data_IF_398948601932
#
_entry.id   IF_398948601932
#
_cell.length_a   1.000
_cell.length_b   1.000
_cell.length_c   1.000
_cell.angle_alpha   90.00
_cell.angle_beta   90.00
_cell.angle_gamma   90.00
#
_symmetry.space_group_name_H-M   'P 1'
#
loop_
_entity.id
_entity.type
_entity.pdbx_description
1 polymer ?
#
# COMPACT_ATOMS: atom_id res chain seq x y z
N UNK A 1 -18.11 -20.99 -12.44
CA UNK A 1 -18.29 -22.29 -12.86
C UNK A 1 -16.27 -22.18 -13.14
N UNK A 2 -16.02 -23.56 -12.32
CA UNK A 2 -14.94 -23.97 -12.41
C UNK A 2 -14.80 -24.92 -13.77
N UNK A 3 -13.58 -24.20 -14.29
CA UNK A 3 -13.15 -25.13 -15.67
C UNK A 3 -12.55 -26.53 -15.09
N UNK A 4 -12.60 -27.56 -15.84
CA UNK A 4 -12.24 -29.15 -15.75
C UNK A 4 -10.73 -28.93 -15.47
N UNK A 5 -9.62 -28.24 -15.58
CA UNK A 5 -8.44 -28.12 -15.57
C UNK A 5 -8.05 -27.30 -14.23
N UNK A 6 -8.90 -26.91 -13.26
CA UNK A 6 -8.45 -26.12 -12.32
C UNK A 6 -8.53 -27.02 -11.15
N UNK A 7 -7.65 -26.86 -10.30
CA UNK A 7 -7.86 -27.82 -9.10
C UNK A 7 -8.17 -26.66 -7.78
N UNK A 8 -9.32 -27.11 -6.75
CA UNK A 8 -9.84 -26.31 -5.98
C UNK A 8 -9.92 -27.19 -4.78
N UNK A 9 -9.32 -26.94 -3.71
CA UNK A 9 -9.26 -27.86 -2.97
C UNK A 9 -10.86 -27.75 -2.32
N UNK A 10 -11.60 -29.48 -1.55
CA UNK A 10 -13.07 -29.05 -1.22
C UNK A 10 -12.99 -28.57 -0.17
N UNK A 11 -12.51 -27.49 1.07
CA UNK A 11 -12.73 -27.12 1.79
C UNK A 11 -12.70 -25.86 1.38
N UNK A 12 -12.15 -25.20 0.10
CA UNK A 12 -12.23 -23.86 -0.07
C UNK A 12 -13.49 -23.35 -0.30
N UNK A 13 -14.05 -22.45 0.41
CA UNK A 13 -15.20 -21.29 0.92
C UNK A 13 -15.42 -20.81 -0.94
N UNK A 14 -16.01 -20.72 -1.61
CA UNK A 14 -16.06 -19.93 -2.92
C UNK A 14 -17.40 -19.73 -3.18
N UNK A 15 -17.81 -18.02 -3.74
CA UNK A 15 -18.88 -17.82 -3.39
C UNK A 15 -19.64 -17.98 -4.79
N UNK A 16 -20.56 -18.04 -4.44
CA UNK A 16 -21.67 -18.09 -6.24
C UNK A 16 -21.03 -16.81 -7.08
N UNK A 17 -20.99 -17.29 -8.54
CA UNK A 17 -20.39 -16.68 -9.80
C UNK A 17 -18.96 -16.18 -9.61
N UNK A 18 -18.29 -16.56 -8.89
CA UNK A 18 -17.12 -16.71 -9.08
C UNK A 18 -16.11 -17.62 -10.33
N UNK A 19 -15.24 -16.95 -11.19
CA UNK A 19 -14.91 -17.48 -11.85
C UNK A 19 -13.92 -17.63 -11.70
N UNK A 20 -13.27 -19.05 -12.46
CA UNK A 20 -11.51 -19.62 -12.15
C UNK A 20 -11.66 -20.01 -13.32
N UNK A 21 -10.30 -19.96 -13.98
CA UNK A 21 -9.58 -20.10 -15.36
C UNK A 21 -8.93 -20.86 -15.07
N UNK A 22 -8.87 -22.09 -16.25
CA UNK A 22 -7.86 -22.93 -16.10
C UNK A 22 -6.80 -23.15 -15.66
N UNK A 23 -5.92 -24.03 -15.10
CA UNK A 23 -4.38 -24.29 -14.56
C UNK A 23 -4.36 -23.72 -12.97
N UNK A 24 -5.63 -22.80 -12.83
CA UNK A 24 -5.76 -22.16 -11.15
C UNK A 24 -5.61 -23.50 -10.09
N UNK A 25 -4.91 -23.35 -9.35
CA UNK A 25 -4.52 -24.00 -8.18
C UNK A 25 -5.11 -23.11 -7.13
N UNK A 26 -6.12 -23.49 -6.16
CA UNK A 26 -6.74 -22.86 -4.58
C UNK A 26 -6.74 -23.84 -3.67
N UNK A 27 -6.12 -24.17 -2.67
CA UNK A 27 -5.90 -24.40 -1.67
C UNK A 27 -6.90 -24.45 -0.49
N UNK A 28 -6.73 -25.42 0.57
CA UNK A 28 -7.81 -25.12 1.81
C UNK A 28 -7.74 -24.09 2.15
N UNK A 29 -8.57 -24.19 3.30
CA UNK A 29 -8.50 -22.88 4.21
C UNK A 29 -8.28 -21.06 3.26
N UNK A 30 -9.19 -21.12 1.96
CA UNK A 30 -9.45 -19.66 1.15
C UNK A 30 -11.41 -19.77 1.33
N UNK A 31 -10.66 -18.14 1.17
CA UNK A 31 -12.33 -17.97 1.16
C UNK A 31 -12.30 -16.59 -0.13
N UNK A 32 -12.87 -16.86 -1.13
CA UNK A 32 -13.36 -16.02 -2.17
C UNK A 32 -14.47 -15.15 -1.99
N UNK A 33 -14.90 -14.14 -2.25
CA UNK A 33 -16.13 -13.37 -2.44
C UNK A 33 -16.97 -13.61 -4.11
N UNK A 34 -17.97 -13.21 -3.69
CA UNK A 34 -18.96 -13.08 -5.20
C UNK A 34 -18.45 -12.17 -6.05
N UNK A 35 -18.40 -12.55 -7.62
CA UNK A 35 -17.90 -11.67 -9.08
C UNK A 35 -16.81 -11.76 -8.94
N UNK A 36 -15.72 -12.63 -8.18
CA UNK A 36 -14.59 -12.25 -8.61
C UNK A 36 -13.95 -13.26 -9.78
N UNK A 37 -13.07 -12.55 -10.45
CA UNK A 37 -12.53 -13.53 -11.42
C UNK A 37 -10.91 -13.37 -11.48
N UNK A 38 -10.86 -15.14 -11.61
CA UNK A 38 -9.28 -15.73 -11.20
C UNK A 38 -8.85 -16.00 -12.63
N UNK A 39 -7.64 -15.93 -12.60
CA UNK A 39 -6.93 -16.12 -14.26
C UNK A 39 -6.33 -17.18 -14.51
N UNK A 40 -6.05 -17.51 -15.37
CA UNK A 40 -5.22 -18.67 -15.55
C UNK A 40 -3.85 -18.68 -15.17
N UNK A 41 -3.49 -20.12 -14.16
CA UNK A 41 -1.89 -20.45 -13.83
C UNK A 41 -1.77 -19.32 -12.51
N UNK A 42 -3.26 -18.94 -11.70
CA UNK A 42 -3.14 -18.11 -10.40
C UNK A 42 -2.69 -19.22 -9.81
N UNK A 43 -2.07 -18.92 -8.38
CA UNK A 43 -2.09 -19.87 -6.91
C UNK A 43 -2.71 -19.03 -6.19
N UNK A 44 -3.59 -19.76 -5.36
CA UNK A 44 -4.42 -19.37 -4.69
C UNK A 44 -3.78 -20.50 -2.59
N UNK A 45 -2.88 -19.82 -2.12
CA UNK A 45 -2.47 -20.39 -1.07
C UNK A 45 -3.01 -20.46 0.40
N UNK A 46 -3.17 -21.27 1.01
CA UNK A 46 -3.90 -21.24 2.49
C UNK A 46 -3.89 -20.01 3.05
N UNK A 47 -5.05 -19.68 4.09
CA UNK A 47 -5.00 -18.17 4.67
C UNK A 47 -5.55 -16.55 3.64
N UNK A 48 -5.49 -17.48 2.71
CA UNK A 48 -6.10 -16.31 1.93
C UNK A 48 -7.97 -15.85 1.75
N UNK A 49 -8.39 -14.33 2.18
CA UNK A 49 -9.58 -14.07 2.20
C UNK A 49 -9.70 -13.01 1.20
N UNK A 50 -9.80 -13.51 0.14
CA UNK A 50 -10.30 -12.47 -1.14
C UNK A 50 -11.71 -11.83 -1.01
N UNK A 51 -12.10 -10.27 -1.42
CA UNK A 51 -13.26 -10.11 -1.24
C UNK A 51 -14.04 -9.94 -2.37
N UNK A 52 -15.03 -9.46 -2.93
CA UNK A 52 -15.84 -9.71 -3.94
C UNK A 52 -15.41 -8.51 -5.25
N UNK A 53 -15.96 -8.61 -6.85
CA UNK A 53 -15.55 -8.55 -7.86
C UNK A 53 -13.98 -8.09 -7.65
N UNK A 54 -13.14 -8.76 -7.40
CA UNK A 54 -11.79 -8.82 -7.51
C UNK A 54 -11.41 -9.52 -8.83
N UNK A 55 -10.50 -8.83 -9.33
CA UNK A 55 -9.61 -9.60 -10.91
C UNK A 55 -8.10 -10.11 -10.38
N UNK A 56 -7.83 -11.56 -10.69
CA UNK A 56 -6.22 -11.44 -10.45
C UNK A 56 -6.03 -12.34 -11.76
N UNK A 57 -4.80 -11.70 -12.04
CA UNK A 57 -4.58 -11.90 -13.35
C UNK A 57 -3.51 -13.07 -13.38
N UNK A 58 -3.13 -13.53 -14.22
CA UNK A 58 -2.39 -14.69 -14.47
C UNK A 58 -0.69 -14.76 -13.74
N UNK A 59 -0.30 -15.94 -13.22
CA UNK A 59 1.01 -15.71 -12.71
C UNK A 59 0.99 -15.30 -11.48
N UNK A 60 0.05 -14.90 -10.41
CA UNK A 60 -0.33 -14.48 -9.33
C UNK A 60 0.03 -15.33 -7.81
N UNK A 61 0.86 -15.34 -7.15
CA UNK A 61 0.93 -16.27 -6.03
C UNK A 61 0.23 -15.27 -5.05
N UNK A 62 -0.82 -15.37 -4.00
CA UNK A 62 -1.49 -14.92 -3.43
C UNK A 62 -1.44 -15.86 -2.06
N UNK A 63 -1.12 -15.39 -1.06
CA UNK A 63 -0.71 -15.85 0.41
C UNK A 63 0.04 -17.00 0.65
N UNK A 64 1.36 -16.46 -0.01
CA UNK A 64 2.26 -17.43 0.13
C UNK A 64 3.27 -17.42 1.42
N UNK A 65 3.81 -18.25 2.09
CA UNK A 65 4.52 -18.67 3.24
C UNK A 65 5.34 -17.10 3.01
N UNK A 66 5.31 -16.34 4.05
CA UNK A 66 6.53 -15.08 4.90
C UNK A 66 7.92 -15.65 4.28
N UNK A 67 8.60 -15.03 3.46
CA UNK A 67 9.84 -14.85 3.46
C UNK A 67 10.91 -14.70 4.10
N UNK A 68 10.48 -14.65 5.79
CA UNK A 68 10.98 -14.50 7.09
C UNK A 68 11.21 -15.83 7.16
N UNK A 69 12.47 -15.32 7.92
CA UNK A 69 13.69 -16.86 8.48
C UNK A 69 13.20 -17.26 10.07
N UNK A 70 12.36 -16.45 10.63
CA UNK A 70 11.72 -16.42 11.98
C UNK A 70 9.87 -17.07 11.68
N UNK A 71 9.70 -17.48 10.74
CA UNK A 71 8.49 -17.90 10.74
C UNK A 71 8.48 -19.61 10.85
N UNK A 72 7.49 -19.59 12.07
CA UNK A 72 7.66 -20.88 12.26
C UNK A 72 6.04 -21.23 12.18
N UNK A 73 5.44 -21.68 10.92
CA UNK A 73 3.98 -22.16 10.23
C UNK A 73 2.88 -21.60 10.90
N UNK A 74 2.88 -20.61 11.45
CA UNK A 74 1.68 -19.92 12.40
C UNK A 74 0.15 -19.75 11.44
N UNK A 75 -0.69 -19.82 11.86
CA UNK A 75 -1.85 -20.14 11.12
C UNK A 75 -2.11 -18.45 10.79
N UNK A 76 -1.86 -18.03 9.74
CA UNK A 76 -2.04 -16.31 9.44
C UNK A 76 -2.67 -15.94 7.88
N UNK A 77 -2.95 -14.89 7.51
CA UNK A 77 -4.08 -14.41 6.76
C UNK A 77 -3.49 -13.17 5.78
N UNK A 78 -3.56 -13.63 4.18
CA UNK A 78 -3.89 -12.16 3.51
C UNK A 78 -5.50 -11.84 3.51
N UNK A 79 -5.30 -11.11 3.69
CA UNK A 79 -7.04 -9.66 3.54
C UNK A 79 -6.96 -9.33 2.38
N UNK A 80 -7.44 -9.44 1.34
CA UNK A 80 -7.71 -8.31 -0.39
C UNK A 80 -9.17 -8.12 0.43
N UNK A 81 -9.58 -6.74 -0.15
CA UNK A 81 -11.02 -6.03 0.16
C UNK A 81 -11.87 -6.60 -1.07
N UNK A 82 -12.43 -5.55 -1.61
CA UNK A 82 -13.81 -5.44 -2.61
C UNK A 82 -13.13 -5.05 -3.74
N UNK A 83 -13.19 -5.02 -5.14
CA UNK A 83 -13.16 -4.71 -6.44
C UNK A 83 -11.38 -4.22 -6.28
N UNK A 84 -10.63 -5.10 -6.03
CA UNK A 84 -9.28 -4.75 -6.20
C UNK A 84 -8.38 -5.89 -7.10
N UNK A 85 -7.65 -4.87 -8.26
CA UNK A 85 -6.91 -6.07 -9.28
C UNK A 85 -5.50 -5.79 -8.73
N UNK A 86 -5.32 -7.24 -9.00
CA UNK A 86 -4.18 -7.70 -8.79
C UNK A 86 -3.23 -8.37 -10.28
N UNK A 87 -2.48 -7.53 -10.86
CA UNK A 87 -1.95 -7.98 -11.66
C UNK A 87 -1.17 -8.99 -12.45
N UNK A 88 -0.62 -9.60 -13.67
CA UNK A 88 0.03 -10.68 -13.78
C UNK A 88 1.24 -10.80 -12.72
N UNK A 89 1.94 -11.72 -12.29
CA UNK A 89 2.98 -11.94 -11.74
C UNK A 89 3.15 -11.23 -10.35
N UNK A 90 1.67 -10.96 -9.88
CA UNK A 90 2.21 -10.54 -8.71
C UNK A 90 2.15 -11.48 -7.20
N UNK A 91 3.21 -10.85 -6.27
CA UNK A 91 2.98 -11.77 -5.04
C UNK A 91 2.48 -11.49 -3.79
N UNK A 92 1.64 -12.31 -3.30
CA UNK A 92 1.47 -11.60 -1.93
C UNK A 92 1.88 -12.64 -0.47
N UNK A 93 2.54 -12.16 0.34
CA UNK A 93 2.47 -13.12 1.48
C UNK A 93 1.87 -12.73 2.23
N UNK A 94 1.62 -14.01 3.39
CA UNK A 94 0.44 -14.21 4.70
C UNK A 94 1.65 -13.09 5.70
N UNK A 95 0.77 -12.96 6.57
CA UNK A 95 1.22 -12.12 7.82
C UNK A 95 2.59 -13.58 8.57
N UNK A 96 2.85 -12.54 10.19
CA UNK A 96 4.18 -13.64 10.39
C UNK A 96 3.28 -13.88 11.96
N UNK A 97 3.75 -13.88 13.02
CA UNK A 97 3.36 -13.92 14.43
C UNK A 97 2.92 -12.19 14.75
N UNK A 98 3.84 -11.57 14.52
CA UNK A 98 3.97 -10.04 14.55
C UNK A 98 2.31 -9.41 14.22
N UNK A 99 1.87 -9.71 13.24
CA UNK A 99 0.11 -8.60 12.81
C UNK A 99 -0.90 -9.49 12.57
N UNK A 100 -0.50 -10.99 12.32
CA UNK A 100 -1.30 -12.46 11.77
C UNK A 100 -1.99 -12.23 10.52
N UNK A 101 -1.53 -10.98 9.68
CA UNK A 101 -2.16 -11.29 8.71
C UNK A 101 -1.19 -9.49 7.62
N UNK A 102 -1.48 -10.11 6.20
CA UNK A 102 -1.33 -8.93 5.57
C UNK A 102 -2.53 -8.30 4.99
N UNK A 103 -2.70 -7.05 4.85
CA UNK A 103 -3.98 -6.55 4.36
C UNK A 103 -3.96 -5.54 3.05
N UNK A 104 -4.96 -5.98 1.51
CA UNK A 104 -5.25 -4.88 0.83
C UNK A 104 -6.33 -4.42 0.81
N UNK A 105 -6.57 -3.33 1.29
CA UNK A 105 -8.25 -2.11 1.09
C UNK A 105 -8.65 -2.74 -0.35
N UNK A 106 -9.59 -2.07 -0.26
CA UNK A 106 -10.70 -1.81 -2.02
C UNK A 106 -10.10 -0.89 -2.25
N UNK A 107 -10.55 -1.18 -3.65
CA UNK A 107 -10.81 -0.49 -4.68
C UNK A 107 -9.08 -0.53 -5.64
N UNK A 108 -7.91 -1.10 -5.38
CA UNK A 108 -6.49 -1.24 -4.96
C UNK A 108 -6.28 -1.73 -6.67
N UNK A 109 -5.39 -1.16 -6.68
CA UNK A 109 -4.87 -1.72 -8.31
C UNK A 109 -2.98 -1.76 -8.29
N UNK A 110 -2.74 -3.36 -8.50
CA UNK A 110 -1.75 -4.01 -8.31
C UNK A 110 -1.15 -4.25 -9.33
N UNK A 111 -0.12 -3.30 -10.07
CA UNK A 111 0.29 -3.89 -11.35
C UNK A 111 1.51 -5.11 -11.69
N UNK A 112 1.36 -4.92 -12.43
CA UNK A 112 2.51 -6.75 -12.82
C UNK A 112 4.00 -6.82 -12.03
N UNK A 113 3.66 -8.08 -11.81
CA UNK A 113 4.99 -7.86 -11.08
C UNK A 113 5.28 -7.06 -9.50
N UNK A 114 4.33 -6.82 -8.84
CA UNK A 114 4.42 -6.20 -7.71
C UNK A 114 4.70 -7.27 -6.59
N UNK A 115 5.07 -6.82 -5.59
CA UNK A 115 5.48 -7.52 -4.61
C UNK A 115 4.75 -6.92 -3.01
N UNK A 116 4.40 -7.98 -2.24
CA UNK A 116 3.54 -7.28 -1.16
C UNK A 116 4.56 -8.24 -0.22
N UNK A 117 5.05 -7.81 1.05
CA UNK A 117 5.83 -8.75 1.79
C UNK A 117 4.47 -9.18 3.07
N UNK A 118 5.25 -10.15 3.97
CA UNK A 118 4.73 -10.20 5.45
C UNK A 118 4.04 -8.62 6.05
N UNK A 119 3.13 -9.03 6.90
CA UNK A 119 2.68 -7.99 7.81
C UNK A 119 2.31 -6.87 7.42
N UNK A 120 2.27 -6.29 6.01
CA UNK A 120 2.02 -5.25 5.09
C UNK A 120 0.40 -5.24 5.87
N UNK A 121 0.47 -3.35 5.72
CA UNK A 121 -1.02 -2.80 5.59
C UNK A 121 -0.77 -1.75 4.57
N UNK A 122 -1.82 -2.41 3.62
CA UNK A 122 -2.52 -1.46 2.31
C UNK A 122 -3.59 -1.20 2.36
N UNK A 123 -3.86 0.46 2.21
CA UNK A 123 -5.20 0.90 2.62
C UNK A 123 -5.78 0.99 1.41
N UNK A 124 -6.94 1.43 1.36
CA UNK A 124 -7.84 1.73 -0.06
C UNK A 124 -7.65 2.60 -0.90
N UNK A 125 -7.98 2.35 -2.37
CA UNK A 125 -7.50 3.31 -3.65
C UNK A 125 -6.59 3.29 -3.89
N UNK A 126 -5.91 2.47 -3.29
CA UNK A 126 -4.00 2.48 -3.77
C UNK A 126 -3.77 1.95 -5.05
N UNK A 127 -2.51 2.74 -5.63
CA UNK A 127 -1.75 2.11 -6.96
C UNK A 127 -0.79 2.03 -7.26
N UNK A 128 -0.35 0.76 -7.17
CA UNK A 128 1.01 -0.02 -7.13
C UNK A 128 1.34 0.25 -9.14
N UNK A 129 2.41 0.97 -9.28
CA UNK A 129 2.83 0.63 -10.42
C UNK A 129 3.98 -0.75 -10.57
N UNK A 130 4.11 -1.10 -12.04
CA UNK A 130 4.96 -2.40 -12.38
C UNK A 130 6.32 -2.77 -10.84
N UNK A 131 6.59 -3.62 -11.12
CA UNK A 131 7.39 -3.43 -10.24
C UNK A 131 8.10 -3.20 -8.77
N UNK A 132 6.97 -2.08 -8.00
CA UNK A 132 7.01 -1.92 -6.83
C UNK A 132 6.32 -3.01 -6.06
N UNK A 133 8.04 -2.50 -4.73
CA UNK A 133 8.10 -4.28 -3.86
C UNK A 133 7.87 -2.99 -2.67
N UNK A 134 7.22 -4.00 -1.65
CA UNK A 134 7.12 -3.77 -0.50
C UNK A 134 7.80 -4.90 0.37
N UNK A 135 8.49 -4.42 1.34
CA UNK A 135 9.32 -5.19 2.59
C UNK A 135 8.29 -5.27 3.64
N UNK A 136 8.63 -6.04 4.61
CA UNK A 136 7.81 -6.63 5.34
C UNK A 136 6.99 -5.35 6.72
N UNK A 137 6.49 -5.71 7.05
CA UNK A 137 5.80 -4.72 7.79
C UNK A 137 5.12 -3.12 7.68
N UNK A 138 5.38 -3.06 6.18
CA UNK A 138 5.28 -1.38 5.46
C UNK A 138 3.77 -1.30 5.90
N UNK A 139 3.56 0.24 6.27
CA UNK A 139 2.30 0.76 6.24
C UNK A 139 2.12 1.54 5.35
N UNK A 140 1.12 1.72 3.93
CA UNK A 140 0.27 2.37 3.50
C UNK A 140 -1.38 2.93 4.03
N UNK A 141 -0.92 4.40 3.67
CA UNK A 141 -2.46 5.27 3.84
C UNK A 141 -3.11 5.10 2.17
N UNK A 142 -4.09 5.35 2.64
CA UNK A 142 -5.50 5.46 1.56
C UNK A 142 -4.83 6.18 0.32
N UNK A 143 -5.00 5.83 -0.75
CA UNK A 143 -4.93 6.66 -2.11
C UNK A 143 -3.79 6.91 -2.52
N UNK A 144 -2.80 6.17 -2.05
CA UNK A 144 -1.10 6.18 -2.22
C UNK A 144 -1.01 5.91 -3.59
N UNK A 145 -0.20 6.03 -4.22
CA UNK A 145 0.48 6.11 -5.35
C UNK A 145 2.33 5.98 -5.47
N UNK A 146 1.87 4.84 -6.05
CA UNK A 146 3.78 4.44 -5.98
C UNK A 146 4.22 4.07 -7.27
N UNK A 147 4.92 5.02 -7.83
CA UNK A 147 5.12 4.75 -9.41
C UNK A 147 6.32 3.13 -9.50
N UNK A 148 6.82 3.07 -11.10
CA UNK A 148 7.01 1.53 -11.33
C UNK A 148 8.26 1.86 -10.64
N UNK A 149 8.56 0.30 -10.33
CA UNK A 149 10.24 0.14 -9.33
C UNK A 149 10.41 0.61 -8.18
N UNK A 150 9.46 1.62 -7.54
CA UNK A 150 9.35 1.84 -5.87
C UNK A 150 9.88 0.62 -4.73
N UNK A 151 10.84 0.69 -4.09
CA UNK A 151 11.20 -0.08 -3.66
C UNK A 151 11.01 0.30 -2.08
N UNK A 152 9.69 -0.05 -0.91
CA UNK A 152 10.15 0.23 0.35
C UNK A 152 10.57 -0.48 1.11
N UNK A 153 11.22 0.22 2.18
CA UNK A 153 12.06 -0.49 3.48
C UNK A 153 11.10 -1.10 4.54
N UNK A 154 11.69 -2.27 4.83
CA UNK A 154 10.69 -2.71 6.04
C UNK A 154 10.14 -1.88 6.99
N UNK A 155 9.36 -1.84 7.74
CA UNK A 155 8.65 -1.30 8.76
C UNK A 155 8.24 0.56 8.36
N UNK A 156 8.57 0.90 7.22
CA UNK A 156 8.27 2.29 6.91
C UNK A 156 6.64 2.41 6.85
N UNK A 157 6.49 3.86 6.86
CA UNK A 157 5.48 4.41 6.04
C UNK A 157 5.19 5.07 5.32
N UNK A 158 4.02 5.32 4.86
CA UNK A 158 3.99 5.97 3.60
C UNK A 158 2.27 6.56 4.27
N UNK A 159 1.87 7.94 4.61
CA UNK A 159 1.00 8.69 4.26
C UNK A 159 -0.31 8.46 3.27
N UNK A 160 -1.31 8.75 3.60
CA UNK A 160 -2.37 9.21 2.14
C UNK A 160 -2.21 9.85 1.62
N UNK A 161 -2.62 10.09 0.17
CA UNK A 161 -2.89 11.27 -0.93
C UNK A 161 -1.25 11.02 -1.14
N UNK A 162 -0.01 10.62 -0.60
CA UNK A 162 1.05 10.87 -1.29
C UNK A 162 1.50 9.95 -2.82
N UNK A 163 2.07 10.94 -3.50
CA UNK A 163 2.92 10.41 -4.16
C UNK A 163 4.48 10.04 -4.62
N UNK A 164 4.80 8.91 -4.66
CA UNK A 164 6.21 8.72 -4.76
C UNK A 164 6.80 8.27 -6.30
N UNK A 165 7.92 8.66 -6.84
CA UNK A 165 7.86 8.97 -8.01
C UNK A 165 9.15 7.55 -8.55
N UNK A 166 8.66 7.01 -9.81
CA UNK A 166 9.52 6.15 -10.15
C UNK A 166 10.71 5.68 -9.65
N UNK A 167 11.50 4.21 -9.46
CA UNK A 167 12.93 4.55 -8.89
C UNK A 167 13.10 4.69 -8.38
N UNK A 168 12.07 5.05 -6.85
CA UNK A 168 12.81 5.72 -5.63
C UNK A 168 12.73 4.60 -4.39
N UNK A 169 13.83 5.15 -3.60
CA UNK A 169 13.91 3.94 -2.59
C UNK A 169 13.56 4.65 -1.15
N UNK A 170 12.38 3.80 -0.63
CA UNK A 170 11.77 4.75 0.73
C UNK A 170 12.25 4.10 1.33
N UNK A 171 13.26 4.59 2.29
CA UNK A 171 14.02 4.31 3.75
C UNK A 171 14.03 5.39 4.72
N UNK A 172 12.77 6.19 4.24
CA UNK A 172 12.02 6.78 5.75
C UNK A 172 10.88 6.94 5.31
N UNK A 173 9.86 7.37 6.25
CA UNK A 173 8.54 7.55 6.55
C UNK A 173 8.01 8.96 5.46
N UNK A 174 7.44 8.58 4.69
CA UNK A 174 6.79 9.52 3.74
C UNK A 174 5.24 10.23 4.36
N UNK A 175 5.56 11.55 4.70
CA UNK A 175 4.43 12.17 5.13
C UNK A 175 3.26 12.14 4.60
N UNK A 176 1.66 11.98 4.46
CA UNK A 176 0.72 12.37 3.81
C UNK A 176 0.37 13.48 3.26
N UNK A 177 0.07 13.24 1.49
CA UNK A 177 -0.24 14.68 0.99
C UNK A 177 0.87 14.94 -0.01
N UNK A 178 1.70 14.10 -0.01
CA UNK A 178 3.71 14.84 -0.55
C UNK A 178 3.44 14.10 -1.80
N UNK A 179 4.25 14.69 -2.53
CA UNK A 179 5.21 13.97 -3.95
C UNK A 179 6.83 14.27 -3.34
N UNK A 180 7.31 13.05 -3.09
CA UNK A 180 8.70 12.28 -3.02
C UNK A 180 8.77 11.78 -4.48
N UNK A 181 10.44 12.95 -4.42
CA UNK A 181 11.18 12.24 -5.45
C UNK A 181 12.34 12.47 -5.35
N UNK A 182 13.69 11.77 -6.21
CA UNK A 182 15.02 12.12 -5.94
C UNK A 182 15.67 10.88 -5.33
N UNK A 183 16.86 10.84 -5.01
CA UNK A 183 18.00 10.05 -4.37
C UNK A 183 18.75 11.20 -3.67
N UNK A 184 18.83 10.77 -2.27
CA UNK A 184 17.61 10.07 -1.72
C UNK A 184 16.46 11.04 -1.12
N UNK A 185 15.46 9.79 -1.61
CA UNK A 185 14.18 10.41 -1.34
C UNK A 185 13.70 12.07 -0.55
N UNK A 186 13.54 12.84 -0.96
CA UNK A 186 13.37 13.92 -0.44
C UNK A 186 11.37 14.83 -1.04
N UNK A 187 11.29 15.85 -0.19
CA UNK A 187 10.07 16.41 -0.42
C UNK A 187 10.20 17.31 -1.59
N UNK A 188 9.44 16.92 -2.49
CA UNK A 188 9.71 18.10 -4.16
C UNK A 188 8.62 18.34 -4.07
N UNK A 189 7.41 18.79 -3.05
CA UNK A 189 6.01 19.47 -2.72
C UNK A 189 5.39 19.00 -2.65
N UNK A 190 3.78 19.26 -2.98
CA UNK A 190 2.85 18.50 -2.30
C UNK A 190 2.17 17.22 -3.70
N UNK A 191 1.43 16.49 -3.72
CA UNK A 191 0.71 15.48 -4.86
C UNK A 191 -0.72 16.68 -5.32
N UNK A 192 -0.60 17.47 -5.65
CA UNK A 192 -1.65 18.44 -6.19
C UNK A 192 -2.65 18.00 -6.87
N UNK A 193 -1.72 17.55 -8.05
CA UNK A 193 -2.76 16.88 -8.98
C UNK A 193 -3.38 15.47 -8.33
N UNK A 194 -2.89 14.72 -7.69
CA UNK A 194 -3.85 13.65 -6.77
C UNK A 194 -4.99 14.39 -6.06
N UNK A 195 -4.63 15.40 -5.62
CA UNK A 195 -5.88 15.39 -4.86
C UNK A 195 -6.94 16.50 -5.05
N UNK A 196 -6.29 17.40 -6.18
CA UNK A 196 -7.55 17.98 -7.21
C UNK A 196 -8.32 16.67 -7.94
N UNK A 197 -8.12 15.76 -8.42
CA UNK A 197 -8.50 14.55 -8.91
C UNK A 197 -9.42 14.01 -7.88
N UNK A 198 -8.90 14.19 -6.72
CA UNK A 198 -10.30 13.67 -5.29
C UNK A 198 -11.40 14.63 -4.71
N UNK A 199 -11.15 15.74 -5.60
CA UNK A 199 -11.90 16.93 -5.31
C UNK A 199 -11.62 18.04 -3.63
N UNK A 200 -10.34 18.05 -3.78
CA UNK A 200 -9.58 19.39 -2.43
C UNK A 200 -9.74 20.22 -3.56
N UNK A 201 -10.26 20.98 -2.56
CA UNK A 201 -10.23 22.86 -3.52
C UNK A 201 -8.58 22.95 -3.30
N UNK A 202 -8.38 24.35 -4.09
CA UNK A 202 -7.23 25.41 -4.27
C UNK A 202 -7.08 25.78 -3.03
N UNK A 203 -7.78 25.94 -2.47
CA UNK A 203 -7.64 26.86 -0.98
C UNK A 203 -7.31 25.64 0.21
N UNK A 204 -7.82 24.47 0.78
CA UNK A 204 -7.30 23.39 0.97
C UNK A 204 -5.93 22.73 0.43
N UNK A 205 -5.99 22.64 -0.70
CA UNK A 205 -4.36 22.78 -1.19
C UNK A 205 -3.03 23.28 -0.79
N UNK A 206 -3.48 24.73 -0.81
CA UNK A 206 -2.62 25.61 -0.46
C UNK A 206 -2.19 25.73 1.39
N UNK A 207 -3.60 25.47 1.68
CA UNK A 207 -3.07 25.02 3.80
C UNK A 207 -2.39 24.24 4.02
N UNK A 208 -2.41 22.84 3.30
CA UNK A 208 -1.61 21.56 3.26
C UNK A 208 -0.39 21.89 2.65
N UNK A 209 0.09 22.68 1.88
CA UNK A 209 1.39 23.26 1.16
C UNK A 209 2.45 24.10 1.94
N UNK A 210 1.18 25.15 3.10
CA UNK A 210 1.79 26.01 4.02
C UNK A 210 2.26 25.35 5.22
N UNK A 211 1.95 23.82 5.45
CA UNK A 211 2.37 23.30 6.29
C UNK A 211 3.66 22.57 6.60
N UNK A 212 3.63 22.39 4.69
CA UNK A 212 4.78 21.83 4.73
C UNK A 212 5.97 22.98 4.31
N UNK A 213 5.79 23.89 3.70
CA UNK A 213 6.52 25.08 3.74
C UNK A 213 7.26 25.15 5.13
N UNK A 214 6.49 25.26 6.31
CA UNK A 214 7.18 25.23 7.77
C UNK A 214 7.60 24.08 8.09
N UNK A 215 7.56 22.97 8.21
CA UNK A 215 8.53 21.82 8.27
C UNK A 215 9.54 21.71 7.63
N UNK A 216 9.91 22.12 6.22
CA UNK A 216 10.73 21.82 5.43
C UNK A 216 11.70 22.69 4.94
N UNK A 217 10.96 24.06 4.98
CA UNK A 217 11.51 25.33 4.53
C UNK A 217 12.29 26.30 5.16
N UNK A 218 11.83 26.01 5.94
CA UNK A 218 12.07 27.12 7.34
C UNK A 218 13.35 26.99 8.57
N UNK A 219 14.01 25.93 8.20
CA UNK A 219 15.07 25.38 9.19
C UNK A 219 14.83 25.32 10.56
N UNK A 220 13.89 24.77 10.72
CA UNK A 220 13.14 24.64 11.71
C UNK A 220 13.58 22.93 12.25
N UNK A 221 13.76 22.37 13.44
CA UNK A 221 13.68 20.63 13.70
C UNK A 221 12.06 20.31 13.82
N UNK A 222 12.24 19.09 13.50
CA UNK A 222 10.33 18.91 13.25
C UNK A 222 9.46 19.27 14.59
N UNK A 223 10.27 18.95 16.44
CA UNK A 223 9.27 19.81 17.06
C UNK A 223 9.01 21.15 16.83
N UNK A 224 10.26 21.97 16.98
CA UNK A 224 9.71 23.39 16.47
C UNK A 224 8.65 23.94 15.32
N UNK A 225 9.16 23.23 14.08
CA UNK A 225 7.78 23.51 13.25
C UNK A 225 7.02 22.55 13.48
N UNK A 226 6.41 21.72 14.15
CA UNK A 226 5.18 21.26 14.60
C UNK A 226 4.50 22.09 16.01
N UNK A 227 4.98 22.84 16.92
CA UNK A 227 4.56 23.95 17.42
C UNK A 227 3.98 25.00 16.86
N UNK A 228 5.03 25.39 16.06
CA UNK A 228 4.71 26.82 15.19
C UNK A 228 3.05 26.13 14.45
N UNK A 229 3.32 24.88 13.76
CA UNK A 229 2.10 24.83 13.12
C UNK A 229 0.62 25.38 13.98
N UNK A 230 0.76 24.10 15.09
CA UNK A 230 -0.23 24.23 16.01
C UNK A 230 -0.85 25.41 16.56
N UNK A 231 -0.04 26.50 17.03
CA UNK A 231 -0.18 27.58 17.35
C UNK A 231 -0.34 28.69 16.14
N UNK A 232 -0.16 28.54 14.87
CA UNK A 232 -0.51 29.84 14.43
C UNK A 232 -1.46 29.26 12.52
N UNK A 233 -1.73 27.83 12.80
CA UNK A 233 -2.55 27.50 11.93
C UNK A 233 -3.94 27.03 12.31
N UNK A 234 -4.73 27.29 11.59
CA UNK A 234 -6.56 26.41 12.14
C UNK A 234 -6.27 24.78 12.25
N UNK A 235 -7.15 24.41 13.16
CA UNK A 235 -7.26 23.08 13.38
C UNK A 235 -7.74 22.33 12.78
N UNK A 236 -7.08 22.01 11.45
CA UNK A 236 -7.85 20.76 10.30
C UNK A 236 -7.44 19.54 10.72
N UNK A 237 -8.51 18.79 9.88
CA UNK A 237 -8.18 17.49 9.71
C UNK A 237 -6.42 17.11 9.25
N UNK A 238 -6.96 17.35 8.07
CA UNK A 238 -5.45 17.82 7.47
C UNK A 238 -4.11 18.25 8.02
N UNK A 239 -4.08 19.10 8.59
CA UNK A 239 -3.80 19.56 9.62
C UNK A 239 -2.89 18.42 10.52
N UNK A 240 -3.75 18.09 11.44
CA UNK A 240 -3.77 16.90 12.81
C UNK A 240 -3.08 15.81 12.32
N UNK A 241 -3.93 15.09 10.99
CA UNK A 241 -3.31 14.09 10.52
C UNK A 241 -1.41 14.12 10.27
N UNK A 242 -1.21 15.40 9.57
CA UNK A 242 -0.05 15.34 9.08
C UNK A 242 1.39 15.41 10.67
N UNK A 243 0.30 15.95 11.69
CA UNK A 243 1.48 16.21 12.81
C UNK A 243 1.46 15.35 13.28
N UNK A 244 0.26 14.01 13.74
CA UNK A 244 0.29 13.47 14.20
C UNK A 244 1.13 11.90 13.36
N UNK A 245 0.73 12.32 11.77
CA UNK A 245 2.20 11.03 11.23
C UNK A 245 3.59 11.84 11.48
N UNK A 246 3.55 12.39 11.94
CA UNK A 246 5.02 12.66 11.92
C UNK A 246 5.50 12.34 13.34
N UNK A 247 5.32 12.51 14.48
CA UNK A 247 4.43 12.40 15.74
C UNK A 247 4.72 10.76 15.74
N UNK A 248 4.11 10.61 15.18
CA UNK A 248 4.36 8.51 15.32
C UNK A 248 5.72 7.92 14.38
N UNK A 249 6.41 8.80 13.66
CA UNK A 249 7.64 7.99 12.66
C UNK A 249 8.56 7.58 13.61
N UNK A 250 8.60 6.25 13.95
CA UNK A 250 9.57 5.55 14.76
C UNK A 250 10.85 6.09 13.70
N UNK A 251 10.92 5.78 12.91
CA UNK A 251 11.97 5.79 11.64
C UNK A 251 12.50 7.02 11.28
N UNK A 252 11.52 8.02 11.58
CA UNK A 252 11.65 9.19 11.22
C UNK A 252 11.33 9.80 9.62
N UNK A 253 10.68 11.19 9.18
CA UNK A 253 10.33 11.19 7.89
C UNK A 253 11.63 11.29 6.68
N UNK A 254 11.62 11.58 5.75
CA UNK A 254 12.34 11.98 4.70
C UNK A 254 12.53 13.51 5.23
N UNK A 255 13.94 14.11 4.37
CA UNK A 255 13.88 15.05 4.67
C UNK A 255 13.32 16.18 3.47
N UNK A 256 13.28 17.84 3.42
CA UNK A 256 12.89 18.27 2.25
C UNK A 256 14.44 18.43 1.14
N UNK A 257 13.56 19.14 0.19
CA UNK A 257 15.31 19.26 -0.60
C UNK A 257 15.36 20.63 -0.41
N UNK A 258 16.32 20.99 -0.45
CA UNK A 258 17.10 22.17 -0.47
C UNK A 258 17.88 22.22 -1.92
N UNK A 259 17.94 23.26 -2.97
CA UNK A 259 18.74 23.75 -3.70
C UNK A 259 19.67 23.72 -3.17
N UNK A 260 21.15 23.16 -2.67
CA UNK A 260 22.61 24.14 -3.12
C UNK A 260 22.78 24.88 -4.40
N UNK A 261 22.88 25.59 -3.84
CA UNK A 261 23.16 27.08 -5.23
C UNK A 261 24.73 26.63 -4.78
#
# INVERSE_FOLDING_TARGET
>A
MNQPLAYVHPQAKIARNVVIEPFTTIHNNVVIGSGTWIGSNVTIMEGARIGKNCRIFPGSVISAIPQDLKFEDEETTVEIGDNVTIRECVTINRGTKDRMKTTVGDNCLIMAYCHIAHDCFVGNNCVFSNNTTLAGHVTIGDNVVLAGMVAVHQFASVGKHAFVTGGSLVRKDVPPYVKAAREPLSYVGINSVGLRRRGYSTEKIREIQNIFRILFQKNYNYTQAIDIIEAEMEATPERDEIIQFIKDSHRGIMKGYFNVN
#
